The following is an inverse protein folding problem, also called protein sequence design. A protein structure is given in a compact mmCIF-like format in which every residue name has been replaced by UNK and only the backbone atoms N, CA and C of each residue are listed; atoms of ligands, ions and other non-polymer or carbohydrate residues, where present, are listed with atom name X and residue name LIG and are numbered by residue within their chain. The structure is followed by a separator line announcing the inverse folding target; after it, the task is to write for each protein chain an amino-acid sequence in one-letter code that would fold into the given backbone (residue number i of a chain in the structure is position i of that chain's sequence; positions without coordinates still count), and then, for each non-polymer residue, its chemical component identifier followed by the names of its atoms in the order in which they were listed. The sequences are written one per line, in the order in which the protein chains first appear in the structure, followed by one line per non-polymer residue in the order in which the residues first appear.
data_IF_475322633356
#
_entry.id   IF_475322633356
#
_cell.length_a   1.000
_cell.length_b   1.000
_cell.length_c   1.000
_cell.angle_alpha   90.00
_cell.angle_beta   90.00
_cell.angle_gamma   90.00
#
_symmetry.space_group_name_H-M   'P 1'
#
loop_
_entity.id
_entity.type
_entity.pdbx_description
1 polymer ?
#
# COMPACT_ATOMS: atom_id res chain seq x y z
N UNK A 1 17.47 -4.14 4.45
CA UNK A 1 17.08 -5.80 3.74
C UNK A 1 16.32 -6.39 4.96
N UNK A 2 15.46 -6.87 4.70
CA UNK A 2 14.50 -7.84 6.05
C UNK A 2 14.78 -9.16 4.99
N UNK A 3 15.43 -10.09 5.86
CA UNK A 3 15.74 -11.32 5.55
C UNK A 3 14.45 -12.34 5.34
N UNK A 4 13.79 -13.15 3.88
CA UNK A 4 12.69 -14.01 4.25
C UNK A 4 12.97 -15.75 4.93
N UNK A 5 11.98 -15.31 4.88
CA UNK A 5 11.99 -17.18 6.16
C UNK A 5 12.20 -18.33 4.94
N UNK A 6 13.00 -19.16 5.32
CA UNK A 6 13.65 -20.00 4.30
C UNK A 6 12.56 -21.10 4.53
N UNK A 7 11.72 -21.18 5.10
CA UNK A 7 10.66 -22.21 4.63
C UNK A 7 9.32 -21.75 3.71
N UNK A 8 9.01 -20.40 3.41
CA UNK A 8 8.52 -20.11 2.44
C UNK A 8 8.20 -20.92 1.03
N UNK A 9 7.29 -21.31 0.31
CA UNK A 9 7.33 -21.83 -0.98
C UNK A 9 8.03 -20.67 -1.66
N UNK A 10 9.16 -20.60 -2.00
CA UNK A 10 9.68 -19.05 -2.99
C UNK A 10 8.95 -19.17 -4.12
N UNK A 11 7.96 -18.70 -4.30
CA UNK A 11 7.12 -18.55 -5.61
C UNK A 11 7.41 -17.02 -6.14
N UNK A 12 7.14 -16.20 -4.88
CA UNK A 12 7.40 -14.51 -5.44
C UNK A 12 9.18 -13.98 -5.30
N UNK A 13 9.65 -14.13 -6.42
CA UNK A 13 10.76 -13.64 -6.81
C UNK A 13 11.35 -12.20 -6.72
N UNK A 14 10.09 -11.33 -6.38
CA UNK A 14 10.61 -9.94 -6.13
C UNK A 14 9.51 -9.16 -5.77
N UNK A 15 9.69 -7.99 -4.57
CA UNK A 15 8.51 -7.17 -4.57
C UNK A 15 8.99 -6.14 -3.89
N UNK A 16 9.06 -5.44 -4.09
CA UNK A 16 9.65 -3.93 -4.38
C UNK A 16 8.00 -2.65 -4.51
N UNK A 17 7.86 -1.84 -3.29
CA UNK A 17 7.17 -0.61 -2.88
C UNK A 17 8.02 0.30 -3.12
N UNK A 18 7.15 1.39 -3.59
CA UNK A 18 7.85 2.69 -3.40
C UNK A 18 7.61 3.22 -2.01
N UNK A 19 7.77 4.63 -1.18
CA UNK A 19 7.32 5.21 -0.08
C UNK A 19 6.36 5.84 -0.33
N UNK A 20 5.10 5.07 0.52
CA UNK A 20 3.77 5.90 0.31
C UNK A 20 4.23 7.45 1.40
N UNK A 21 3.20 8.39 0.41
CA UNK A 21 2.97 9.34 0.46
C UNK A 21 1.40 10.08 1.13
N UNK A 22 1.33 11.04 1.99
CA UNK A 22 -0.34 11.62 1.55
C UNK A 22 -0.03 13.19 1.65
N UNK A 23 -0.97 13.42 0.94
CA UNK A 23 -1.04 15.09 0.20
C UNK A 23 -2.74 15.21 0.52
N UNK A 24 -3.07 16.48 0.56
CA UNK A 24 -4.19 17.27 1.03
C UNK A 24 -4.71 17.60 -0.45
N UNK A 25 -5.36 17.03 -1.66
CA UNK A 25 -5.55 17.85 -2.66
C UNK A 25 -6.34 19.77 -2.50
N UNK A 26 -7.22 19.49 -1.76
CA UNK A 26 -7.82 20.45 -1.38
C UNK A 26 -7.83 20.86 0.34
N UNK A 27 -7.11 22.03 0.66
CA UNK A 27 -7.27 22.50 1.93
C UNK A 27 -8.25 22.32 3.02
N UNK A 28 -9.64 22.91 2.30
CA UNK A 28 -10.87 23.09 2.81
C UNK A 28 -11.51 21.95 2.92
N UNK A 29 -10.86 20.46 2.65
CA UNK A 29 -12.16 19.56 2.71
C UNK A 29 -11.27 18.29 3.61
N UNK A 30 -11.94 18.56 4.82
CA UNK A 30 -10.72 16.54 5.29
C UNK A 30 -11.06 15.56 4.36
N UNK A 31 -10.08 15.62 3.35
CA UNK A 31 -9.96 14.52 2.72
C UNK A 31 -8.21 14.62 1.60
N UNK A 32 -7.53 13.82 2.41
CA UNK A 32 -6.56 13.54 2.34
C UNK A 32 -6.24 11.90 1.26
N UNK A 33 -5.46 12.12 0.60
CA UNK A 33 -5.00 11.11 -1.07
C UNK A 33 -3.31 9.99 -0.23
N UNK A 34 -3.58 8.98 0.16
CA UNK A 34 -2.07 8.55 0.59
C UNK A 34 -1.93 7.34 -1.46
N UNK A 35 -0.85 7.72 -1.34
CA UNK A 35 -0.57 7.11 -2.84
C UNK A 35 1.00 6.97 -2.98
N UNK A 36 1.37 5.87 -3.93
CA UNK A 36 2.60 5.10 -3.87
C UNK A 36 3.13 5.82 -5.80
N UNK A 37 4.48 6.18 -5.35
CA UNK A 37 5.43 5.99 -7.11
C UNK A 37 4.85 4.92 -8.00
N UNK A 38 5.77 3.39 -6.91
CA UNK A 38 4.97 2.27 -7.67
C UNK A 38 4.84 0.98 -6.59
N UNK A 39 4.28 0.00 -7.34
CA UNK A 39 4.58 -0.68 -5.92
C UNK A 39 4.60 -2.22 -7.40
N UNK A 40 5.57 -3.01 -7.50
CA UNK A 40 5.27 -4.12 -8.26
C UNK A 40 5.94 -5.47 -7.37
N UNK A 41 5.60 -6.27 -7.93
CA UNK A 41 5.69 -8.13 -7.38
C UNK A 41 5.65 -9.26 -8.25
N UNK A 42 6.43 -9.78 -8.09
CA UNK A 42 6.82 -10.63 -9.66
C UNK A 42 7.15 -12.10 -8.86
N UNK A 43 6.06 -13.08 -9.13
CA UNK A 43 5.82 -14.50 -9.06
C UNK A 43 6.71 -15.29 -10.76
N UNK A 44 7.63 -16.27 -9.84
CA UNK A 44 7.96 -17.07 -11.58
C UNK A 44 7.04 -17.72 -11.31
N UNK A 45 5.80 -18.30 -11.33
CA UNK A 45 4.76 -18.77 -11.83
C UNK A 45 5.38 -20.53 -11.68
N UNK A 46 6.76 -21.45 -11.03
CA UNK A 46 7.08 -22.48 -11.43
C UNK A 46 6.51 -23.59 -10.28
N UNK A 47 6.10 -22.74 -9.31
CA UNK A 47 4.97 -23.71 -7.95
C UNK A 47 4.30 -23.00 -7.44
N UNK A 48 2.65 -23.64 -7.12
CA UNK A 48 1.74 -23.37 -6.06
C UNK A 48 2.47 -22.98 -4.85
N UNK A 49 1.64 -21.76 -3.86
CA UNK A 49 0.67 -21.00 -3.95
C UNK A 49 1.22 -20.08 -5.47
N UNK A 50 0.42 -19.94 -6.31
CA UNK A 50 0.86 -18.48 -7.47
C UNK A 50 -0.19 -17.30 -6.98
N UNK A 51 0.57 -16.37 -6.70
CA UNK A 51 0.05 -14.83 -6.88
C UNK A 51 -0.99 -14.63 -7.37
N UNK A 52 -1.81 -14.17 -7.23
CA UNK A 52 -3.57 -13.78 -8.02
C UNK A 52 -3.62 -12.50 -7.57
N UNK A 53 -3.62 -11.92 -6.90
CA UNK A 53 -3.63 -10.03 -6.34
C UNK A 53 -2.61 -9.71 -5.40
N UNK A 54 -2.57 -8.31 -5.55
CA UNK A 54 -2.36 -6.89 -4.93
C UNK A 54 -3.09 -6.52 -3.96
N UNK A 55 -2.85 -6.70 -2.77
CA UNK A 55 -3.82 -5.99 -1.61
C UNK A 55 -3.15 -4.66 -0.78
N UNK A 56 -3.98 -3.40 -0.94
CA UNK A 56 -3.32 -2.27 -0.14
C UNK A 56 -4.37 -2.01 0.84
N UNK A 57 -4.05 -1.72 1.95
CA UNK A 57 -4.91 -1.93 3.29
C UNK A 57 -4.45 -0.52 4.50
N UNK A 58 -5.32 0.17 4.48
CA UNK A 58 -4.69 1.70 5.26
C UNK A 58 -5.86 1.55 6.35
N UNK A 59 -5.27 1.30 7.77
CA UNK A 59 -5.32 1.23 9.07
C UNK A 59 -6.42 0.02 8.95
N UNK A 60 -6.10 -1.03 8.78
CA UNK A 60 -6.79 -2.23 9.08
C UNK A 60 -7.75 -2.43 7.43
N UNK A 61 -8.49 -1.55 6.92
CA UNK A 61 -9.61 -1.66 5.63
C UNK A 61 -8.47 -1.78 4.14
N UNK A 62 -9.17 -2.74 3.63
CA UNK A 62 -8.67 -2.77 2.29
C UNK A 62 -9.26 -1.63 1.43
N UNK A 63 -8.39 -1.08 0.63
CA UNK A 63 -8.25 0.23 -0.29
C UNK A 63 -8.13 0.27 -1.85
N UNK A 64 -7.15 -1.01 -1.85
CA UNK A 64 -7.02 -1.37 -3.28
C UNK A 64 -6.87 -3.02 -3.03
N UNK A 65 -7.29 -3.31 -4.66
CA UNK A 65 -6.81 -4.65 -5.08
C UNK A 65 -6.71 -4.82 -6.28
N UNK A 66 -5.65 -5.30 -6.74
CA UNK A 66 -5.08 -5.35 -8.10
C UNK A 66 -5.31 -7.21 -8.42
N UNK A 67 -5.59 -7.27 -9.96
CA UNK A 67 -5.46 -8.69 -10.01
C UNK A 67 -4.12 -8.65 -10.86
N UNK A 68 -3.34 -10.02 -10.80
CA UNK A 68 -2.90 -10.03 -11.45
C UNK A 68 -2.96 -10.14 -13.40
N UNK A 69 -1.95 -9.21 -14.23
CA UNK A 69 -2.24 -8.98 -15.69
C UNK A 69 -1.60 -9.33 -16.16
N UNK A 70 -0.59 -10.11 -16.68
CA UNK A 70 0.46 -10.83 -16.99
C UNK A 70 1.63 -11.84 -16.40
N UNK A 71 1.64 -12.91 -16.90
CA UNK A 71 2.99 -13.77 -16.05
C UNK A 71 3.68 -13.33 -15.28
N UNK A 72 2.70 -13.78 -14.19
CA UNK A 72 3.12 -13.64 -12.43
C UNK A 72 3.41 -12.08 -12.23
N UNK A 73 3.61 -11.19 -12.69
CA UNK A 73 4.08 -10.22 -12.53
C UNK A 73 2.38 -8.82 -11.64
N UNK A 74 2.54 -8.78 -10.72
CA UNK A 74 1.48 -7.14 -10.76
C UNK A 74 2.18 -5.86 -10.36
N UNK A 75 1.86 -5.07 -10.90
CA UNK A 75 1.95 -3.62 -10.95
C UNK A 75 0.96 -2.71 -10.81
N UNK A 76 1.40 -1.46 -9.86
CA UNK A 76 0.73 -0.56 -9.57
C UNK A 76 1.59 0.63 -9.92
N UNK A 77 0.87 1.36 -10.68
CA UNK A 77 1.71 2.85 -10.83
C UNK A 77 0.26 4.03 -10.47
N UNK A 78 0.88 4.82 -10.13
CA UNK A 78 0.09 6.09 -9.56
C UNK A 78 -0.76 6.81 -10.83
N UNK A 79 -0.23 6.17 -11.81
CA UNK A 79 -1.42 6.59 -12.67
C UNK A 79 -2.20 5.97 -12.90
N UNK A 80 -2.75 5.09 -12.41
CA UNK A 80 -3.40 4.13 -12.20
C UNK A 80 -4.60 4.48 -11.25
N UNK A 81 -4.49 4.91 -10.47
CA UNK A 81 -5.12 5.44 -9.78
C UNK A 81 -4.28 7.62 -9.28
N UNK A 82 -4.57 8.01 -10.10
CA UNK A 82 -4.27 9.39 -9.84
C UNK A 82 -4.37 9.97 -8.56
N UNK A 83 -6.00 10.20 -8.16
CA UNK A 83 -6.08 10.54 -7.04
C UNK A 83 -5.94 10.38 -5.43
N UNK A 84 -4.89 8.62 -5.94
CA UNK A 84 -4.59 8.25 -4.55
C UNK A 84 -5.71 7.26 -3.62
N UNK A 85 -5.40 6.93 -2.65
CA UNK A 85 -6.12 5.95 -1.61
C UNK A 85 -6.99 7.02 -0.84
N UNK A 86 -7.91 7.68 -0.91
CA UNK A 86 -8.88 8.53 0.23
C UNK A 86 -9.15 8.12 1.51
N UNK A 87 -8.31 9.33 2.04
CA UNK A 87 -8.64 8.96 3.22
C UNK A 87 -8.64 10.13 4.45
N UNK A 88 -9.47 10.39 5.31
CA UNK A 88 -9.11 11.50 6.45
C UNK A 88 -7.89 12.18 6.53
N UNK A 89 -7.94 13.62 6.47
CA UNK A 89 -6.57 14.10 6.90
C UNK A 89 -6.59 14.02 8.05
N UNK A 90 -7.60 15.10 9.40
CA UNK A 90 -7.41 14.71 10.55
C UNK A 90 -7.51 16.11 11.12
N UNK A 91 -7.59 16.85 12.29
CA UNK A 91 -7.48 17.60 12.90
C UNK A 91 -6.09 17.99 12.81
N UNK A 92 -5.43 18.89 12.97
CA UNK A 92 -4.13 19.33 13.95
C UNK A 92 -3.55 18.26 14.83
N UNK A 93 -2.22 17.80 15.06
CA UNK A 93 -1.80 16.72 15.67
C UNK A 93 -2.50 15.46 16.25
N UNK A 94 -3.69 15.09 15.48
CA UNK A 94 -4.73 13.80 15.32
C UNK A 94 -3.87 12.83 15.58
N UNK A 95 -2.40 12.76 14.76
CA UNK A 95 -1.75 11.55 14.68
C UNK A 95 -0.46 11.80 15.81
N UNK A 96 -0.66 12.45 16.69
CA UNK A 96 0.65 12.52 17.59
C UNK A 96 1.89 13.10 17.25
N UNK A 97 2.12 13.73 15.38
CA UNK A 97 3.52 13.69 14.91
C UNK A 97 3.94 15.49 15.04
N UNK A 98 2.62 16.55 15.55
CA UNK A 98 2.86 17.78 15.32
C UNK A 98 1.55 18.30 15.24
N UNK A 99 1.50 19.64 15.30
CA UNK A 99 0.54 20.45 14.79
C UNK A 99 0.05 20.34 13.27
N UNK A 100 1.28 20.85 12.52
CA UNK A 100 1.49 20.84 11.05
C UNK A 100 1.18 19.54 10.27
N UNK A 101 0.93 18.36 11.53
CA UNK A 101 0.19 17.04 10.78
C UNK A 101 -1.30 16.56 11.12
N UNK A 102 -2.05 15.99 10.79
CA UNK A 102 -3.69 15.44 11.13
C UNK A 102 -3.16 13.91 11.39
N UNK A 103 -3.68 12.88 10.71
CA UNK A 103 -3.73 11.34 11.18
C UNK A 103 -2.78 10.79 10.89
N UNK A 104 -2.11 9.52 11.21
CA UNK A 104 -1.00 9.18 11.24
C UNK A 104 -1.83 7.33 10.73
N UNK A 105 -1.53 6.93 9.52
CA UNK A 105 -2.13 5.70 8.96
C UNK A 105 -0.96 4.97 8.53
N UNK A 106 -0.98 3.85 9.04
CA UNK A 106 -0.51 2.13 9.17
C UNK A 106 -0.99 2.03 7.32
N UNK A 107 0.17 1.80 6.71
CA UNK A 107 -0.29 1.53 5.07
C UNK A 107 0.56 -0.29 5.02
N UNK A 108 -0.54 -1.42 4.67
CA UNK A 108 -0.02 -2.16 4.39
C UNK A 108 -0.18 -3.33 3.28
N UNK A 109 0.99 -3.52 2.32
CA UNK A 109 0.81 -3.72 0.87
C UNK A 109 1.36 -5.23 0.75
N UNK A 110 0.36 -6.31 -0.03
CA UNK A 110 0.39 -7.92 0.17
C UNK A 110 0.03 -8.08 -0.84
N UNK A 111 1.44 -8.89 -1.45
CA UNK A 111 0.99 -10.01 -2.50
C UNK A 111 0.15 -11.27 -2.29
N UNK A 112 -0.95 -11.59 -2.68
CA UNK A 112 -1.55 -12.78 -2.17
C UNK A 112 -1.94 -13.43 -3.09
N UNK A 113 -1.83 -14.73 -2.45
CA UNK A 113 -2.24 -16.38 -3.37
C UNK A 113 -3.88 -16.22 -4.00
N UNK A 114 -3.87 -17.76 -4.57
CA UNK A 114 -5.53 -17.78 -5.16
C UNK A 114 -6.20 -18.26 -3.91
N UNK A 115 -6.15 -18.22 -2.46
CA UNK A 115 -6.51 -18.43 -1.86
C UNK A 115 -6.70 -17.16 -0.38
N UNK A 116 -5.94 -16.34 -1.15
CA UNK A 116 -5.99 -14.73 -0.43
C UNK A 116 -5.31 -14.77 0.91
N UNK A 117 -4.34 -15.48 1.54
CA UNK A 117 -3.36 -15.94 1.83
C UNK A 117 -2.22 -14.22 1.74
N UNK A 118 -1.12 -13.91 2.78
CA UNK A 118 -0.73 -12.95 1.98
C UNK A 118 0.95 -13.90 1.48
N UNK A 119 1.39 -13.83 0.99
CA UNK A 119 2.65 -14.49 0.19
C UNK A 119 4.17 -13.53 0.33
N UNK A 120 3.58 -11.91 0.76
CA UNK A 120 4.61 -11.19 1.28
C UNK A 120 3.83 -10.15 2.15
N UNK A 121 4.77 -9.11 2.72
CA UNK A 121 4.46 -8.02 3.52
C UNK A 121 5.17 -6.62 3.33
N UNK A 122 4.81 -5.56 3.22
CA UNK A 122 5.63 -4.44 3.37
C UNK A 122 4.50 -3.67 4.27
N UNK A 123 5.16 -3.06 5.20
CA UNK A 123 4.13 -2.15 5.91
C UNK A 123 5.35 -1.22 6.24
N UNK A 124 4.52 0.37 6.03
CA UNK A 124 4.45 1.96 6.11
C UNK A 124 3.47 2.74 7.31
N UNK A 125 4.42 3.61 7.93
CA UNK A 125 3.30 4.69 8.13
C UNK A 125 3.38 5.67 7.36
N UNK A 126 2.42 6.40 6.97
CA UNK A 126 2.52 7.56 6.49
C UNK A 126 1.93 8.95 7.43
N UNK A 127 2.33 9.89 7.53
CA UNK A 127 1.96 11.26 8.45
C UNK A 127 1.20 11.92 6.84
N UNK A 128 -0.33 12.16 7.60
CA UNK A 128 -0.86 13.17 6.17
C UNK A 128 -0.50 14.34 7.25
N UNK A 129 -1.40 15.49 6.06
CA UNK A 129 -0.72 17.05 6.66
C UNK A 129 -2.44 17.29 7.31
N UNK A 130 -2.25 18.02 8.53
CA UNK A 130 -3.32 18.49 8.92
C UNK A 130 -4.17 19.44 8.35
N UNK A 131 -5.87 18.93 8.19
CA UNK A 131 -7.11 19.59 8.00
C UNK A 131 -6.85 21.09 8.92
N UNK A 132 -7.29 21.85 8.27
CA UNK A 132 -7.81 23.58 8.87
C UNK A 132 -8.63 24.50 7.95
N UNK A 133 -10.06 24.17 8.35
CA UNK A 133 -10.67 24.62 7.77
C UNK A 133 -10.93 26.06 8.07
#
# INVERSE_FOLDING_TARGET
GTQADPNAPDSLTSFTVSNPYCYQPDPVVDKCSINFRFVQATDNQSSAPFMTWLAITISGKRRYNATAFFEGTITYSYDMIPDGLTVACGSPNAGGAGSQYGNVYGVTIQPLDSSRNPMSTDIANVTCPAFSP
#
